data_IF_960889744384
#
_entry.id   IF_960889744384
#
_cell.length_a   1.000
_cell.length_b   1.000
_cell.length_c   1.000
_cell.angle_alpha   90.00
_cell.angle_beta   90.00
_cell.angle_gamma   90.00
#
_symmetry.space_group_name_H-M   'P 1'
#
loop_
_entity.id
_entity.type
_entity.pdbx_description
1 polymer ?
#
# COMPACT_ATOMS: atom_id res chain seq x y z
N UNK A 1 15.24 79.88 -9.65
CA UNK A 1 14.18 79.29 -8.35
C UNK A 1 14.60 77.87 -8.83
N UNK A 2 14.92 77.14 -9.78
CA UNK A 2 14.90 75.94 -10.45
C UNK A 2 15.36 74.72 -9.98
N UNK A 3 16.17 74.60 -8.97
CA UNK A 3 16.91 73.84 -8.78
C UNK A 3 16.66 73.15 -7.80
N UNK A 4 15.70 73.02 -7.00
CA UNK A 4 15.18 72.07 -5.81
C UNK A 4 14.54 71.02 -6.17
N UNK A 5 13.13 71.49 -7.14
CA UNK A 5 12.70 70.78 -7.32
C UNK A 5 12.86 70.00 -8.85
N UNK A 6 14.11 70.09 -9.45
CA UNK A 6 14.56 68.45 -10.49
C UNK A 6 15.23 67.96 -9.65
N UNK A 7 16.05 68.37 -8.80
CA UNK A 7 16.72 67.38 -7.74
C UNK A 7 15.81 66.51 -6.90
N UNK A 8 14.70 67.20 -6.31
CA UNK A 8 13.75 65.76 -5.92
C UNK A 8 13.15 64.96 -7.02
N UNK A 9 12.78 65.12 -8.22
CA UNK A 9 12.46 64.28 -9.09
C UNK A 9 13.31 62.81 -9.62
N UNK A 10 14.34 63.91 -9.38
CA UNK A 10 15.81 62.75 -9.79
C UNK A 10 16.07 62.05 -8.71
N UNK A 11 15.99 62.18 -7.97
CA UNK A 11 15.95 61.54 -6.01
C UNK A 11 14.95 60.18 -6.45
N UNK A 12 13.54 61.01 -6.55
CA UNK A 12 12.45 59.87 -6.40
C UNK A 12 12.49 58.83 -7.59
N UNK A 13 12.83 59.46 -9.30
CA UNK A 13 13.19 58.54 -10.18
C UNK A 13 14.67 57.29 -9.72
N UNK A 14 15.60 57.45 -9.12
CA UNK A 14 16.77 56.58 -9.03
C UNK A 14 16.18 55.61 -7.66
N UNK A 15 15.11 56.44 -6.80
CA UNK A 15 14.93 55.24 -5.93
C UNK A 15 14.01 54.06 -6.07
N UNK A 16 12.75 54.57 -6.99
CA UNK A 16 11.83 53.50 -8.06
C UNK A 16 12.73 53.21 -8.67
N UNK A 17 13.92 53.23 -9.35
CA UNK A 17 14.77 52.21 -9.93
C UNK A 17 15.00 51.61 -8.85
N UNK A 18 15.58 52.08 -8.04
CA UNK A 18 16.63 50.60 -6.91
C UNK A 18 15.76 49.69 -6.43
N UNK A 19 14.52 50.52 -6.21
CA UNK A 19 13.32 49.45 -5.81
C UNK A 19 12.80 48.17 -6.68
N UNK A 20 13.00 49.28 -7.93
CA UNK A 20 12.36 47.99 -9.21
C UNK A 20 13.37 46.91 -9.17
N UNK A 21 14.68 47.37 -9.44
CA UNK A 21 16.08 46.08 -9.30
C UNK A 21 15.82 45.35 -7.97
N UNK A 22 15.67 45.70 -6.55
CA UNK A 22 15.58 45.26 -5.75
C UNK A 22 14.48 43.86 -5.46
N UNK A 23 13.16 44.48 -6.31
CA UNK A 23 11.95 43.48 -6.01
C UNK A 23 12.30 42.63 -7.61
N UNK A 24 12.71 43.17 -8.43
CA UNK A 24 13.20 42.06 -9.45
C UNK A 24 14.24 40.91 -9.10
N UNK A 25 15.23 41.13 -7.85
CA UNK A 25 16.20 40.05 -7.89
C UNK A 25 15.45 39.79 -6.45
N UNK A 26 14.62 39.48 -5.63
CA UNK A 26 13.79 38.89 -4.82
C UNK A 26 12.58 37.72 -5.34
N UNK A 27 11.89 38.18 -6.45
CA UNK A 27 11.05 37.61 -7.14
C UNK A 27 11.05 36.42 -7.19
N UNK A 28 12.43 35.55 -7.74
CA UNK A 28 12.58 34.23 -8.52
C UNK A 28 12.84 33.66 -7.37
N UNK A 29 13.15 34.05 -5.74
CA UNK A 29 13.28 33.43 -4.46
C UNK A 29 11.47 32.86 -4.09
N UNK A 30 11.03 34.01 -3.93
CA UNK A 30 9.60 34.27 -3.53
C UNK A 30 9.16 32.83 -4.86
N UNK A 31 9.14 33.34 -5.91
CA UNK A 31 8.52 32.31 -6.86
C UNK A 31 8.85 30.90 -6.64
N UNK A 32 10.39 30.70 -6.27
CA UNK A 32 10.47 29.19 -5.87
C UNK A 32 9.82 28.80 -4.71
N UNK A 33 9.71 29.56 -3.52
CA UNK A 33 9.17 29.62 -2.48
C UNK A 33 7.96 29.16 -2.62
N UNK A 34 6.75 29.92 -3.40
CA UNK A 34 5.63 29.58 -4.02
C UNK A 34 5.46 27.84 -4.42
N UNK A 35 6.44 27.88 -5.27
CA UNK A 35 6.32 26.05 -6.62
C UNK A 35 6.48 25.37 -5.43
N UNK A 36 7.36 25.47 -4.30
CA UNK A 36 8.05 24.43 -2.71
C UNK A 36 6.28 24.27 -2.21
N UNK A 37 6.19 25.35 -1.97
CA UNK A 37 4.21 25.19 -1.22
C UNK A 37 3.37 24.93 -1.83
N UNK A 38 3.39 24.80 -3.54
CA UNK A 38 2.41 24.61 -4.22
C UNK A 38 2.47 23.18 -4.23
N UNK A 39 3.76 22.10 -4.49
CA UNK A 39 3.97 20.94 -4.73
C UNK A 39 3.29 20.47 -3.41
N UNK A 40 3.84 20.57 -2.23
CA UNK A 40 3.26 20.35 -0.75
C UNK A 40 1.99 19.56 -0.93
N UNK A 41 0.79 19.72 -1.15
CA UNK A 41 -0.10 19.33 -0.63
C UNK A 41 -0.69 17.93 -2.07
N UNK A 42 0.37 17.72 -2.93
CA UNK A 42 0.29 16.98 -3.60
C UNK A 42 1.47 15.48 -3.50
N UNK A 43 2.68 16.24 -2.55
CA UNK A 43 2.81 15.07 -1.67
C UNK A 43 2.51 14.95 -0.72
N UNK A 44 1.88 15.57 -0.35
CA UNK A 44 1.08 15.07 0.81
C UNK A 44 0.05 14.44 0.83
N UNK A 45 -1.34 14.68 -0.25
CA UNK A 45 -2.21 13.30 -0.36
C UNK A 45 -1.36 11.80 -1.10
N UNK A 46 -0.02 11.80 -1.51
CA UNK A 46 0.78 10.68 -2.30
C UNK A 46 1.07 10.13 -0.75
N UNK A 47 1.50 10.39 0.14
CA UNK A 47 2.06 9.99 1.44
C UNK A 47 0.66 9.70 1.95
N UNK A 48 -0.78 10.13 1.91
CA UNK A 48 -2.06 9.80 2.71
C UNK A 48 -2.02 8.48 2.53
N UNK A 49 -2.17 8.59 0.96
CA UNK A 49 -2.79 7.29 0.13
C UNK A 49 -1.72 6.30 0.51
N UNK A 50 -0.27 6.48 0.39
CA UNK A 50 0.47 4.94 0.86
C UNK A 50 0.20 4.97 2.37
N UNK A 51 0.32 5.56 3.44
CA UNK A 51 -0.35 5.18 4.78
C UNK A 51 -1.81 4.91 4.88
N UNK A 52 -2.46 4.78 3.81
CA UNK A 52 -3.93 3.74 4.05
C UNK A 52 -3.84 2.88 3.48
N UNK A 53 -2.81 2.41 2.47
CA UNK A 53 -1.96 1.06 2.10
C UNK A 53 -1.36 0.42 3.19
N UNK A 54 -0.56 1.24 4.01
CA UNK A 54 0.23 0.90 5.18
C UNK A 54 -0.97 -0.07 6.09
N UNK A 55 -2.18 1.02 6.33
CA UNK A 55 -2.97 0.39 7.07
C UNK A 55 -3.75 -0.60 7.09
N UNK A 56 -3.95 -0.92 5.81
CA UNK A 56 -4.46 -2.15 5.22
C UNK A 56 -3.26 -3.41 5.58
N UNK A 57 -2.43 -3.04 4.98
CA UNK A 57 -1.35 -4.21 5.72
C UNK A 57 -1.48 -4.74 6.61
N UNK A 58 -1.25 -3.48 7.86
CA UNK A 58 -1.04 -4.28 9.39
C UNK A 58 -2.48 -5.19 9.68
N UNK A 59 -3.49 -4.54 9.20
CA UNK A 59 -4.91 -5.06 8.99
C UNK A 59 -4.98 -6.81 8.97
N UNK A 60 -4.51 -6.67 7.86
CA UNK A 60 -4.45 -7.62 7.07
C UNK A 60 -3.03 -9.12 7.41
N UNK A 61 -2.28 -8.04 7.85
CA UNK A 61 -1.55 -9.02 8.91
C UNK A 61 -1.84 -9.28 10.18
N UNK A 62 -2.82 -8.63 11.19
CA UNK A 62 -2.88 -8.84 12.49
C UNK A 62 -4.03 -10.33 12.15
N UNK A 63 -4.79 -10.12 11.03
CA UNK A 63 -5.81 -11.37 10.62
C UNK A 63 -5.14 -12.69 10.36
N UNK A 64 -4.10 -12.47 9.24
CA UNK A 64 -3.08 -13.31 9.11
C UNK A 64 -2.46 -14.48 10.13
N UNK A 65 -1.80 -13.29 10.78
CA UNK A 65 -0.75 -14.13 12.30
C UNK A 65 -2.14 -14.71 13.12
N UNK A 66 -2.90 -14.39 13.61
CA UNK A 66 -4.14 -14.77 14.08
C UNK A 66 -4.78 -16.11 13.08
N UNK A 67 -4.89 -16.09 12.06
CA UNK A 67 -5.28 -17.25 11.35
C UNK A 67 -4.27 -18.17 11.41
N UNK A 68 -2.97 -17.88 11.03
CA UNK A 68 -2.15 -18.64 11.17
C UNK A 68 -1.92 -19.55 12.51
N UNK A 69 -1.89 -18.74 13.64
CA UNK A 69 -2.12 -19.21 14.60
C UNK A 69 -2.86 -20.18 15.30
N UNK A 70 -4.28 -20.13 14.61
CA UNK A 70 -5.28 -21.30 15.02
C UNK A 70 -5.10 -22.08 13.90
N UNK A 71 -4.48 -22.32 12.37
CA UNK A 71 -4.27 -23.24 11.74
C UNK A 71 -3.37 -24.08 12.77
N UNK A 72 -2.20 -23.44 13.03
CA UNK A 72 -1.02 -24.13 13.78
C UNK A 72 -1.77 -25.22 14.90
N UNK A 73 -2.65 -24.46 15.66
CA UNK A 73 -2.93 -25.18 16.94
C UNK A 73 -3.76 -26.53 16.69
N UNK A 74 -4.39 -26.12 15.71
CA UNK A 74 -5.77 -27.15 15.00
C UNK A 74 -4.65 -28.44 14.26
N UNK A 75 -3.76 -27.88 13.67
CA UNK A 75 -2.98 -29.10 13.47
C UNK A 75 -1.99 -29.77 14.39
N UNK A 76 -2.01 -29.30 15.09
CA UNK A 76 -1.21 -29.62 16.69
C UNK A 76 -2.38 -30.90 17.56
N UNK A 77 -3.75 -30.39 17.54
CA UNK A 77 -4.78 -31.39 18.25
C UNK A 77 -4.63 -32.58 17.03
N UNK A 78 -4.70 -32.04 15.32
CA UNK A 78 -5.09 -33.07 14.58
C UNK A 78 -3.45 -34.44 14.46
N UNK A 79 -2.87 -34.08 15.13
CA UNK A 79 -1.37 -34.43 14.70
C UNK A 79 -1.50 -35.46 16.37
N UNK A 80 -2.06 -34.62 17.32
CA UNK A 80 -2.15 -36.07 18.58
C UNK A 80 -3.35 -36.46 18.66
N UNK A 81 -4.40 -36.19 17.82
CA UNK A 81 -5.41 -37.53 17.48
C UNK A 81 -4.97 -38.90 16.70
N UNK A 82 -4.29 -38.44 15.86
CA UNK A 82 -3.55 -39.36 14.54
C UNK A 82 -2.79 -40.36 15.40
N UNK A 83 -1.82 -39.87 16.09
CA UNK A 83 -0.76 -40.57 17.24
C UNK A 83 -1.62 -40.99 18.13
N UNK A 84 -2.98 -40.88 18.90
CA UNK A 84 -4.09 -41.79 19.46
C UNK A 84 -4.51 -43.27 18.68
N UNK A 85 -5.14 -42.47 17.29
CA UNK A 85 -5.57 -43.44 16.64
C UNK A 85 -4.59 -44.54 16.20
N UNK A 86 -2.99 -43.94 15.76
CA UNK A 86 -2.20 -44.93 15.78
C UNK A 86 -1.84 -45.89 16.60
N UNK A 87 -1.90 -45.61 17.92
CA UNK A 87 -1.48 -46.30 19.09
C UNK A 87 -2.35 -47.38 18.94
N UNK A 88 -3.71 -47.13 18.92
CA UNK A 88 -4.76 -48.04 18.57
C UNK A 88 -4.89 -49.17 17.94
N UNK A 89 -4.51 -48.51 16.39
CA UNK A 89 -4.60 -49.44 15.22
C UNK A 89 -3.28 -50.56 15.49
N UNK A 90 -2.39 -50.02 15.83
CA UNK A 90 -1.05 -51.07 16.00
C UNK A 90 -1.37 -51.80 17.29
N UNK A 91 -2.23 -51.60 18.57
CA UNK A 91 -2.28 -52.52 19.68
C UNK A 91 -3.34 -53.72 18.60
N UNK A 92 -3.94 -53.08 17.79
CA UNK A 92 -5.34 -53.60 16.78
C UNK A 92 -4.54 -54.74 15.58
N UNK A 93 -3.11 -54.57 15.37
CA UNK A 93 -2.47 -55.15 14.22
C UNK A 93 -2.66 -54.26 12.87
N UNK A 94 -3.24 -53.03 12.70
CA UNK A 94 -3.56 -52.67 11.68
C UNK A 94 -2.50 -51.95 11.52
N UNK A 95 -2.13 -51.45 10.19
CA UNK A 95 -1.20 -50.10 9.86
C UNK A 95 -1.67 -48.60 10.13
N UNK A 96 -0.67 -48.15 10.49
CA UNK A 96 -1.03 -46.52 10.48
C UNK A 96 -1.69 -45.68 9.22
N UNK A 97 -2.21 -44.86 9.70
CA UNK A 97 -2.68 -43.72 8.38
C UNK A 97 -1.90 -42.30 8.54
N UNK A 98 -1.65 -41.82 7.41
CA UNK A 98 -0.39 -41.17 7.09
C UNK A 98 -1.36 -39.69 7.49
N UNK A 99 -1.21 -39.09 8.13
CA UNK A 99 -1.63 -37.34 8.56
C UNK A 99 -2.06 -36.80 7.12
N UNK A 100 -2.84 -36.17 7.10
CA UNK A 100 -2.82 -35.41 5.86
C UNK A 100 -2.14 -34.05 5.61
N UNK A 101 -1.52 -33.50 4.79
CA UNK A 101 -0.97 -32.41 4.25
C UNK A 101 -1.11 -31.10 4.91
N UNK A 102 -0.79 -30.33 5.36
CA UNK A 102 -1.11 -28.69 6.04
C UNK A 102 -1.93 -28.24 4.89
N UNK A 103 -2.81 -27.46 4.49
CA UNK A 103 -3.37 -26.74 3.91
C UNK A 103 -2.52 -25.35 3.86
N UNK A 104 -2.01 -25.09 2.73
CA UNK A 104 -0.99 -23.79 2.45
C UNK A 104 -2.02 -22.79 2.64
N UNK A 105 -0.93 -21.56 3.59
CA UNK A 105 -2.10 -20.23 3.68
C UNK A 105 -1.76 -19.11 3.37
N UNK A 106 -2.72 -18.13 3.03
CA UNK A 106 -2.08 -16.98 2.34
C UNK A 106 -3.49 -16.33 2.82
N UNK A 107 -3.50 -15.28 1.49
CA UNK A 107 -4.52 -14.24 1.63
C UNK A 107 -5.41 -14.01 0.28
N UNK A 108 -6.75 -14.14 0.32
CA UNK A 108 -7.89 -13.97 -0.64
C UNK A 108 -7.87 -12.46 -0.64
N UNK A 109 -7.96 -11.91 -2.19
CA UNK A 109 -8.33 -10.58 -2.51
C UNK A 109 -9.34 -10.91 -3.42
N UNK A 110 -10.51 -10.49 -2.87
CA UNK A 110 -11.92 -10.40 -3.83
C UNK A 110 -12.10 -9.11 -4.49
N UNK A 111 -12.94 -8.95 -5.69
CA UNK A 111 -13.53 -7.69 -6.11
C UNK A 111 -13.66 -6.49 -5.35
N UNK A 112 -14.29 -7.24 -4.30
CA UNK A 112 -15.13 -6.52 -3.67
C UNK A 112 -13.90 -6.02 -2.75
N UNK A 113 -12.79 -6.12 -2.32
CA UNK A 113 -12.07 -5.40 -1.73
C UNK A 113 -12.09 -5.74 0.05
N UNK A 114 -12.58 -6.45 0.09
CA UNK A 114 -12.30 -7.79 1.64
C UNK A 114 -11.41 -8.19 1.64
N UNK A 115 -10.06 -8.32 2.34
CA UNK A 115 -8.91 -9.33 1.97
C UNK A 115 -9.19 -9.40 3.15
N UNK A 116 -8.84 -10.79 3.43
CA UNK A 116 -8.83 -11.59 4.11
C UNK A 116 -7.92 -12.87 4.25
N UNK A 117 -7.29 -13.60 5.42
CA UNK A 117 -6.68 -14.52 5.05
C UNK A 117 -7.37 -15.52 4.85
N UNK A 118 -6.84 -16.77 4.42
CA UNK A 118 -7.38 -17.91 3.72
C UNK A 118 -6.32 -19.21 3.11
N UNK A 119 -6.75 -20.14 2.70
CA UNK A 119 -6.30 -21.24 2.37
C UNK A 119 -6.27 -21.71 0.93
N UNK A 120 -5.10 -22.46 0.44
CA UNK A 120 -5.23 -23.07 -0.78
C UNK A 120 -6.41 -24.06 -1.19
N UNK A 121 -7.08 -24.22 -2.15
CA UNK A 121 -7.93 -25.13 -2.21
C UNK A 121 -9.71 -24.66 -1.41
N UNK A 122 -9.50 -23.87 -1.03
CA UNK A 122 -10.46 -23.14 -0.31
C UNK A 122 -12.42 -23.15 -1.18
N UNK A 123 -13.48 -24.09 -0.93
CA UNK A 123 -14.50 -24.11 -1.89
C UNK A 123 -15.57 -23.30 -1.70
N UNK A 124 -15.25 -22.15 -0.95
CA UNK A 124 -16.52 -21.32 -0.19
C UNK A 124 -15.78 -19.73 -0.77
N UNK A 125 -14.66 -20.02 -1.47
CA UNK A 125 -14.02 -18.53 -1.83
C UNK A 125 -15.13 -17.70 -2.87
N UNK A 126 -15.07 -16.58 -2.70
CA UNK A 126 -16.12 -15.45 -3.65
C UNK A 126 -15.47 -15.90 -4.81
N UNK A 127 -16.76 -15.51 -5.98
CA UNK A 127 -15.92 -15.90 -7.46
C UNK A 127 -15.33 -14.56 -7.80
N UNK A 128 -14.38 -15.28 -8.42
CA UNK A 128 -13.29 -13.99 -9.29
C UNK A 128 -12.25 -13.42 -7.84
N UNK A 129 -12.14 -13.96 -6.62
CA UNK A 129 -11.07 -13.36 -5.50
C UNK A 129 -9.69 -14.35 -5.91
N UNK A 130 -8.89 -13.75 -6.23
CA UNK A 130 -7.22 -14.22 -6.65
C UNK A 130 -6.56 -14.40 -4.70
N UNK A 131 -6.40 -15.86 -4.86
CA UNK A 131 -5.55 -16.32 -3.78
C UNK A 131 -3.89 -15.94 -3.75
N UNK A 132 -3.35 -15.41 -3.07
CA UNK A 132 -1.90 -15.06 -3.10
C UNK A 132 -1.41 -15.69 -1.71
N UNK A 133 0.02 -15.73 -2.07
CA UNK A 133 1.08 -16.23 -0.59
C UNK A 133 1.00 -14.84 -0.07
N UNK A 134 1.18 -14.97 1.49
CA UNK A 134 1.03 -13.15 1.95
C UNK A 134 2.29 -12.60 1.39
N UNK A 135 3.75 -13.26 1.10
CA UNK A 135 4.68 -12.76 0.45
C UNK A 135 4.31 -11.61 -1.10
N UNK A 136 3.59 -12.61 -1.97
CA UNK A 136 2.76 -12.09 -2.94
C UNK A 136 2.31 -10.69 -2.71
N UNK A 137 1.01 -10.68 -1.58
CA UNK A 137 0.23 -10.26 -1.06
C UNK A 137 1.37 -9.14 -1.06
N UNK A 138 2.34 -8.74 0.04
CA UNK A 138 3.13 -7.99 0.33
C UNK A 138 3.69 -7.40 -0.82
N UNK A 139 4.18 -8.11 -2.22
CA UNK A 139 5.13 -7.85 -3.24
C UNK A 139 3.68 -6.54 -3.94
N UNK A 140 2.49 -7.01 -4.19
CA UNK A 140 1.36 -6.22 -4.97
C UNK A 140 1.48 -5.08 -4.16
N UNK A 141 1.03 -5.21 -3.10
CA UNK A 141 0.86 -3.70 -2.12
C UNK A 141 2.34 -2.98 -1.71
N UNK A 142 3.51 -3.24 -2.03
CA UNK A 142 4.79 -2.47 -2.69
C UNK A 142 4.67 -1.95 -3.68
N UNK A 143 4.48 -2.54 -4.67
CA UNK A 143 4.18 -1.76 -6.04
C UNK A 143 3.15 -0.92 -6.21
N UNK A 144 2.01 -1.38 -5.16
CA UNK A 144 1.00 -0.19 -4.88
C UNK A 144 1.07 1.26 -4.60
N UNK A 145 2.20 1.26 -3.39
CA UNK A 145 2.92 2.27 -2.82
C UNK A 145 3.79 3.17 -3.69
N UNK A 146 4.51 2.49 -4.53
CA UNK A 146 5.20 2.85 -5.65
C UNK A 146 4.47 3.76 -6.69
N UNK A 147 3.69 3.04 -7.07
CA UNK A 147 2.74 3.60 -8.22
C UNK A 147 2.30 5.24 -7.67
N UNK A 148 1.83 5.26 -6.06
CA UNK A 148 1.31 6.23 -5.39
C UNK A 148 2.23 7.26 -5.27
N UNK A 149 3.45 6.88 -5.06
CA UNK A 149 3.89 7.69 -4.37
C UNK A 149 4.90 8.44 -5.84
N UNK A 150 5.06 7.70 -7.02
CA UNK A 150 4.94 8.15 -8.22
C UNK A 150 3.75 9.51 -8.69
N UNK A 151 2.84 9.34 -8.19
CA UNK A 151 1.92 9.93 -8.70
C UNK A 151 0.90 9.45 -10.20
N UNK A 152 1.54 8.21 -10.44
CA UNK A 152 0.93 7.12 -11.22
C UNK A 152 -0.69 6.89 -11.46
N UNK A 153 -0.87 6.55 -9.82
CA UNK A 153 -2.27 6.03 -9.37
C UNK A 153 -2.58 6.86 -8.46
N UNK A 154 -4.09 7.62 -8.19
CA UNK A 154 -4.15 8.21 -7.03
C UNK A 154 -5.70 7.84 -7.28
N UNK A 155 -5.84 7.70 -5.54
CA UNK A 155 -7.27 6.82 -5.20
C UNK A 155 -7.78 8.11 -5.40
N UNK A 156 -9.47 7.77 -5.34
CA UNK A 156 -10.43 9.11 -5.12
C UNK A 156 -11.10 8.60 -3.73
N UNK A 157 -10.38 7.31 -2.78
CA UNK A 157 -11.67 6.92 -1.86
C UNK A 157 -10.59 6.31 -1.53
N UNK A 158 -10.51 6.15 0.18
CA UNK A 158 -10.27 4.72 0.96
C UNK A 158 -10.51 3.52 0.67
N UNK A 159 -11.87 3.56 0.14
CA UNK A 159 -12.28 2.18 -0.45
C UNK A 159 -11.87 1.17 -1.74
N UNK A 160 -11.21 2.09 -2.39
CA UNK A 160 -10.58 1.73 -3.47
C UNK A 160 -9.02 1.11 -3.60
N UNK A 161 -8.58 1.54 -2.36
CA UNK A 161 -7.41 1.22 -2.25
C UNK A 161 -7.38 -0.28 -2.14
N UNK A 162 -8.41 -1.31 -1.88
CA UNK A 162 -8.34 -2.71 -1.87
C UNK A 162 -8.54 -3.08 -3.08
N UNK A 163 -9.08 -2.58 -3.63
CA UNK A 163 -9.64 -2.68 -5.22
C UNK A 163 -8.51 -2.30 -6.60
N UNK A 164 -7.75 -1.21 -6.09
CA UNK A 164 -6.32 -1.49 -6.61
C UNK A 164 -5.24 -2.12 -6.48
N UNK A 165 -5.47 -3.17 -5.48
CA UNK A 165 -4.81 -4.11 -4.43
C UNK A 165 -5.08 -5.34 -5.74
N UNK A 166 -6.75 -5.48 -6.09
CA UNK A 166 -7.28 -6.63 -6.78
C UNK A 166 -6.41 -6.69 -8.38
N UNK A 167 -6.96 -5.35 -9.05
CA UNK A 167 -6.31 -5.07 -10.37
C UNK A 167 -5.00 -5.25 -10.31
N UNK A 168 -3.88 -5.24 -9.17
CA UNK A 168 -2.89 -5.45 -9.78
C UNK A 168 -1.95 -6.93 -9.71
N UNK A 169 -3.24 -7.52 -8.36
CA UNK A 169 -3.05 -8.86 -8.15
C UNK A 169 -3.31 -9.73 -9.62
N UNK A 170 -4.81 -9.38 -10.20
CA UNK A 170 -4.83 -9.66 -11.43
C UNK A 170 -4.24 -9.90 -12.56
N UNK A 171 -3.53 -8.56 -13.06
CA UNK A 171 -2.53 -8.46 -13.99
C UNK A 171 -1.03 -8.87 -13.81
N UNK A 172 -0.50 -9.34 -12.34
CA UNK A 172 0.38 -10.06 -11.77
C UNK A 172 0.04 -11.47 -12.35
N UNK A 173 -0.81 -12.17 -12.36
CA UNK A 173 -1.56 -13.45 -12.28
C UNK A 173 -1.74 -13.56 -14.05
N UNK A 174 -1.71 -12.59 -14.71
CA UNK A 174 -2.03 -12.44 -16.21
C UNK A 174 -0.53 -12.64 -16.82
N UNK A 175 0.90 -12.59 -16.25
CA UNK A 175 1.93 -12.43 -16.95
C UNK A 175 1.95 -10.94 -17.89
N UNK A 176 1.11 -10.39 -17.83
CA UNK A 176 1.73 -9.05 -18.57
C UNK A 176 2.75 -8.19 -18.09
N UNK A 177 3.57 -8.10 -19.09
CA UNK A 177 4.59 -7.35 -18.40
C UNK A 177 4.31 -5.71 -18.41
N UNK A 178 4.81 -5.18 -17.53
CA UNK A 178 4.47 -3.77 -16.51
C UNK A 178 5.16 -2.60 -17.85
N UNK A 179 4.15 -1.76 -18.48
CA UNK A 179 4.56 -0.49 -19.12
C UNK A 179 4.75 0.58 -18.55
#
# INVERSE_FOLDING_TARGET
>A
MSSQRERSLNSFVNETRELKEKVRQVIPSYIALFKEVSALPEEFERHFWVSGVEALLQTVRADYDSFQAQAQKADFIGKFMTVGIDIVLKAGGMQPIAPPSLPKLGVTIPPSGKIEPDWEGNPYREPGAIFATYEEFMAITQKLKDKLLKGTIEPTSEEEIPKLVHSLALKSAQGSPDE
#
